data_IF_457689060792
#
_entry.id   IF_457689060792
#
_cell.length_a   1.000
_cell.length_b   1.000
_cell.length_c   1.000
_cell.angle_alpha   90.00
_cell.angle_beta   90.00
_cell.angle_gamma   90.00
#
_symmetry.space_group_name_H-M   'P 1'
#
loop_
_entity.id
_entity.type
_entity.pdbx_description
1 polymer ?
#
# COMPACT_ATOMS: atom_id res chain seq x y z
N UNK A 1 -0.12 56.17 34.84
CA UNK A 1 0.43 55.88 35.86
C UNK A 1 1.08 55.64 36.72
N UNK A 2 1.50 56.76 37.59
CA UNK A 2 2.62 56.74 38.33
C UNK A 2 2.96 55.80 39.55
N UNK A 3 3.93 54.87 39.85
CA UNK A 3 3.69 54.03 41.23
C UNK A 3 4.66 55.12 41.89
N UNK A 4 3.51 55.72 43.07
CA UNK A 4 4.10 56.66 44.06
C UNK A 4 4.06 55.99 45.63
N UNK A 5 3.37 54.74 45.68
CA UNK A 5 3.72 54.01 47.07
C UNK A 5 4.00 52.92 47.21
N UNK A 6 4.70 52.26 47.90
CA UNK A 6 4.85 50.51 48.26
C UNK A 6 3.84 49.59 48.15
N UNK A 7 2.59 50.14 48.51
CA UNK A 7 1.70 49.38 48.66
C UNK A 7 1.14 48.78 47.43
N UNK A 8 1.27 49.72 46.47
CA UNK A 8 0.46 49.78 45.32
C UNK A 8 1.99 49.14 44.18
N UNK A 9 2.70 49.29 44.34
CA UNK A 9 3.78 48.43 43.90
C UNK A 9 3.34 46.53 44.21
N UNK A 10 3.63 46.57 45.14
CA UNK A 10 2.81 45.16 45.93
C UNK A 10 1.97 44.61 44.83
N UNK A 11 0.66 45.32 45.30
CA UNK A 11 -0.50 44.88 44.78
C UNK A 11 -0.54 45.03 43.09
N UNK A 12 0.40 45.50 42.25
CA UNK A 12 0.56 45.79 40.83
C UNK A 12 1.92 44.31 40.56
N UNK A 13 2.81 44.18 41.08
CA UNK A 13 3.44 43.10 41.15
C UNK A 13 2.69 41.72 41.27
N UNK A 14 1.69 41.48 41.91
CA UNK A 14 0.70 40.24 42.26
C UNK A 14 -0.45 40.24 41.10
N UNK A 15 -0.83 41.44 40.48
CA UNK A 15 -1.57 41.22 39.59
C UNK A 15 -0.82 40.80 38.49
N UNK A 16 0.29 41.20 38.24
CA UNK A 16 1.48 40.98 36.93
C UNK A 16 1.74 39.31 37.30
N UNK A 17 1.83 39.37 38.01
CA UNK A 17 2.41 37.59 38.34
C UNK A 17 1.30 36.51 38.18
N UNK A 18 -0.08 37.09 38.53
CA UNK A 18 -1.45 36.56 38.44
C UNK A 18 -1.23 36.49 37.11
N UNK A 19 -1.38 37.60 36.10
CA UNK A 19 -1.51 37.86 34.97
C UNK A 19 -0.41 36.63 33.88
N UNK A 20 0.59 36.42 34.39
CA UNK A 20 1.90 36.02 33.63
C UNK A 20 1.08 34.39 33.99
N UNK A 21 0.75 34.08 34.99
CA UNK A 21 0.26 32.68 35.11
C UNK A 21 -0.84 32.44 33.96
N UNK A 22 -1.36 32.67 34.08
CA UNK A 22 -3.01 32.60 33.18
C UNK A 22 -2.14 32.92 31.30
N UNK A 23 -1.08 33.66 31.61
CA UNK A 23 -1.00 33.88 29.95
C UNK A 23 0.12 32.60 29.36
N UNK A 24 1.00 31.98 30.31
CA UNK A 24 1.77 30.60 30.42
C UNK A 24 0.89 29.58 30.44
N UNK A 25 -0.13 29.32 31.04
CA UNK A 25 -1.12 28.15 30.47
C UNK A 25 -1.84 28.25 29.15
N UNK A 26 -2.13 29.43 28.69
CA UNK A 26 -3.02 29.61 27.38
C UNK A 26 -1.80 29.35 26.71
N UNK A 27 -0.91 29.91 26.67
CA UNK A 27 0.50 29.80 25.41
C UNK A 27 0.76 27.81 25.28
N UNK A 28 0.96 27.44 26.71
CA UNK A 28 0.86 25.95 26.73
C UNK A 28 0.39 25.44 26.05
N UNK A 29 -1.32 25.31 26.56
CA UNK A 29 -2.23 24.80 25.51
C UNK A 29 -2.19 25.29 24.22
N UNK A 30 -2.39 26.25 23.77
CA UNK A 30 -2.12 26.72 22.13
C UNK A 30 -0.64 26.00 21.27
N UNK A 31 0.41 25.84 22.56
CA UNK A 31 1.28 25.09 21.35
C UNK A 31 0.79 23.59 21.75
N UNK A 32 0.45 22.92 23.05
CA UNK A 32 -0.26 21.35 22.26
C UNK A 32 -1.49 21.09 21.92
N UNK A 33 -2.17 22.26 21.13
CA UNK A 33 -2.72 21.79 20.34
C UNK A 33 -2.14 21.98 18.98
N UNK A 34 -1.46 23.14 18.54
CA UNK A 34 -0.54 23.38 17.65
C UNK A 34 0.45 21.72 17.57
N UNK A 35 0.86 21.46 18.55
CA UNK A 35 1.46 19.67 18.58
C UNK A 35 0.64 18.91 17.82
N UNK A 36 -0.37 18.34 18.25
CA UNK A 36 -1.12 18.03 18.09
C UNK A 36 -1.97 17.66 16.96
N UNK A 37 -1.98 19.29 16.01
CA UNK A 37 -2.30 19.32 14.61
C UNK A 37 -1.17 19.28 13.30
N UNK A 38 0.20 19.33 13.95
CA UNK A 38 1.00 18.98 13.05
C UNK A 38 1.49 17.34 13.39
N UNK A 39 1.43 16.74 14.47
CA UNK A 39 1.40 15.30 14.17
C UNK A 39 1.06 14.82 12.98
N UNK A 40 1.65 14.01 12.25
CA UNK A 40 1.86 13.48 11.13
C UNK A 40 0.12 12.40 11.17
N UNK A 41 0.13 11.84 11.83
CA UNK A 41 -1.19 11.04 12.59
C UNK A 41 -2.67 11.75 12.78
N UNK A 42 -2.74 13.14 13.07
CA UNK A 42 -3.63 13.76 13.17
C UNK A 42 -3.82 14.35 11.85
N UNK A 43 -2.80 14.40 10.97
CA UNK A 43 -2.95 14.82 9.30
C UNK A 43 -3.75 13.69 8.65
N UNK A 44 -3.25 12.81 8.94
CA UNK A 44 -3.68 11.42 8.07
C UNK A 44 -5.10 11.43 8.72
N UNK A 45 -5.44 11.56 10.15
CA UNK A 45 -6.79 11.19 11.16
C UNK A 45 -7.61 12.04 9.58
N UNK A 46 -7.27 13.30 9.80
CA UNK A 46 -8.23 14.50 8.92
C UNK A 46 -8.05 13.99 7.45
N UNK A 47 -7.45 13.41 7.05
CA UNK A 47 -7.02 13.32 5.39
C UNK A 47 -8.05 12.01 5.14
N UNK A 48 -8.20 11.04 6.52
CA UNK A 48 -9.09 9.64 6.07
C UNK A 48 -10.70 10.14 5.96
N UNK A 49 -10.69 11.09 7.62
CA UNK A 49 -11.80 11.62 7.46
C UNK A 49 -12.44 12.49 6.14
N UNK A 50 -11.79 13.00 5.61
CA UNK A 50 -12.18 13.70 4.29
C UNK A 50 -12.03 12.62 3.50
N UNK A 51 -12.03 11.50 3.48
CA UNK A 51 -12.14 10.58 2.38
C UNK A 51 -13.55 10.27 1.70
N UNK A 52 -14.78 10.71 2.57
CA UNK A 52 -15.55 10.25 2.47
C UNK A 52 -16.32 11.05 1.58
N UNK A 53 -15.79 12.27 0.68
CA UNK A 53 -16.33 13.02 -0.33
C UNK A 53 -15.83 12.54 -1.55
N UNK A 54 -17.04 12.35 -2.69
CA UNK A 54 -16.30 11.02 -3.82
C UNK A 54 -15.59 11.91 -4.30
N UNK A 55 -15.06 13.19 -4.51
CA UNK A 55 -13.72 13.89 -5.23
C UNK A 55 -12.65 13.52 -4.77
N UNK A 56 -12.34 13.16 -3.80
CA UNK A 56 -11.19 12.92 -2.77
C UNK A 56 -11.00 11.11 -3.10
N UNK A 57 -11.68 10.51 -3.23
CA UNK A 57 -11.82 8.97 -3.77
C UNK A 57 -10.83 8.69 -4.83
N UNK A 58 -11.38 9.48 -5.64
CA UNK A 58 -11.08 9.63 -7.14
C UNK A 58 -9.42 10.34 -6.58
N UNK A 59 -9.06 10.94 -6.11
CA UNK A 59 -7.81 11.43 -5.83
C UNK A 59 -6.53 10.27 -5.20
N UNK A 60 -7.37 9.84 -4.22
CA UNK A 60 -6.74 8.85 -3.37
C UNK A 60 -6.32 7.55 -4.20
N UNK A 61 -7.25 7.07 -5.19
CA UNK A 61 -6.64 6.45 -6.13
C UNK A 61 -6.15 6.42 -7.04
N UNK A 62 -6.64 7.33 -7.81
CA UNK A 62 -4.88 8.00 -8.50
C UNK A 62 -3.47 8.32 -7.62
N UNK A 63 -4.02 8.68 -6.47
CA UNK A 63 -2.38 8.53 -5.54
C UNK A 63 -2.04 7.35 -5.54
N UNK A 64 -2.79 6.75 -4.85
CA UNK A 64 -2.65 4.64 -4.60
C UNK A 64 -1.54 4.12 -5.70
N UNK A 65 -2.54 4.23 -6.79
CA UNK A 65 -1.94 4.40 -7.85
C UNK A 65 -0.35 4.44 -8.28
N UNK A 66 -0.58 5.82 -8.12
CA UNK A 66 1.36 6.20 -8.33
C UNK A 66 2.18 5.70 -7.17
N UNK A 67 1.92 5.33 -6.31
CA UNK A 67 2.51 5.14 -5.32
C UNK A 67 2.75 3.25 -5.28
N UNK A 68 1.52 2.95 -5.51
CA UNK A 68 1.60 1.23 -5.77
C UNK A 68 2.27 1.51 -7.18
N UNK A 69 2.35 1.62 -7.83
CA UNK A 69 3.18 1.40 -9.39
C UNK A 69 4.49 2.14 -9.15
N UNK A 70 4.48 3.38 -8.94
CA UNK A 70 6.17 3.43 -8.39
C UNK A 70 6.45 2.58 -7.49
N UNK A 71 6.14 2.13 -6.57
CA UNK A 71 6.69 1.28 -5.58
C UNK A 71 7.05 -0.58 -6.38
N UNK A 72 6.01 -0.47 -7.05
CA UNK A 72 5.87 -1.96 -7.71
C UNK A 72 7.18 -1.74 -8.91
N UNK A 73 7.22 -0.50 -9.96
CA UNK A 73 8.03 0.01 -10.79
C UNK A 73 9.06 -0.24 -10.27
N UNK A 74 9.96 0.23 -9.07
CA UNK A 74 11.02 0.60 -8.65
C UNK A 74 11.79 -1.19 -8.16
N UNK A 75 10.75 -1.74 -7.51
CA UNK A 75 10.65 -3.50 -6.97
C UNK A 75 11.21 -4.09 -8.34
N UNK A 76 10.51 -3.64 -9.96
CA UNK A 76 10.81 -4.67 -10.94
C UNK A 76 12.03 -4.06 -11.50
N UNK A 77 12.03 -2.94 -11.83
CA UNK A 77 13.78 -2.33 -12.00
C UNK A 77 14.69 -2.20 -11.30
N UNK A 78 14.92 -2.24 -9.81
CA UNK A 78 15.75 -2.32 -9.57
C UNK A 78 16.86 -3.82 -8.88
N UNK A 79 15.76 -4.95 -8.75
CA UNK A 79 15.76 -6.36 -8.70
C UNK A 79 15.99 -7.14 -9.87
N UNK A 80 17.30 -7.10 -10.81
CA UNK A 80 17.25 -8.10 -11.67
C UNK A 80 17.04 -9.46 -11.55
N UNK A 81 17.07 -10.11 -10.09
CA UNK A 81 15.88 -11.28 -9.78
C UNK A 81 14.49 -11.23 -9.39
N UNK A 82 13.78 -9.75 -9.67
CA UNK A 82 12.71 -10.24 -8.70
C UNK A 82 11.75 -11.39 -9.10
N UNK A 83 11.36 -12.13 -8.47
CA UNK A 83 10.51 -13.11 -8.77
C UNK A 83 8.96 -13.04 -9.37
N UNK A 84 8.96 -11.86 -9.24
CA UNK A 84 7.17 -11.11 -9.77
C UNK A 84 7.68 -10.83 -11.31
N UNK A 85 8.34 -10.76 -11.94
CA UNK A 85 8.75 -10.46 -13.33
C UNK A 85 8.71 -12.05 -13.91
N UNK A 86 9.30 -12.97 -13.58
CA UNK A 86 9.47 -14.05 -14.09
C UNK A 86 8.02 -14.80 -14.05
N UNK A 87 7.39 -14.83 -12.96
CA UNK A 87 5.82 -15.24 -12.83
C UNK A 87 4.77 -14.11 -13.77
N UNK A 88 5.07 -13.45 -14.21
CA UNK A 88 4.25 -12.49 -14.94
C UNK A 88 4.79 -12.83 -16.37
N UNK A 89 5.72 -13.29 -16.61
CA UNK A 89 6.22 -13.23 -18.04
C UNK A 89 5.83 -15.21 -18.25
N UNK A 90 5.84 -15.96 -17.24
CA UNK A 90 5.13 -17.43 -17.36
C UNK A 90 4.36 -17.31 -17.19
N UNK A 91 3.39 -16.67 -16.95
CA UNK A 91 1.76 -16.64 -17.28
C UNK A 91 1.67 -15.77 -18.70
N UNK A 92 2.13 -14.99 -19.05
CA UNK A 92 1.86 -14.53 -20.55
C UNK A 92 2.37 -15.95 -21.55
N UNK A 93 3.78 -16.33 -21.17
CA UNK A 93 3.53 -17.55 -21.95
C UNK A 93 2.83 -18.59 -22.18
N UNK A 94 2.37 -18.95 -20.69
CA UNK A 94 1.44 -19.54 -20.74
C UNK A 94 -0.41 -19.52 -21.09
N UNK A 95 -0.47 -18.20 -21.02
CA UNK A 95 -1.71 -17.67 -21.71
C UNK A 95 -1.56 -17.77 -23.19
N UNK A 96 -0.33 -17.21 -23.84
CA UNK A 96 -0.23 -17.26 -25.20
C UNK A 96 -0.64 -18.86 -26.08
N UNK A 97 0.75 -20.11 -25.64
CA UNK A 97 0.55 -21.34 -25.49
C UNK A 97 -0.91 -21.76 -24.93
N UNK A 98 -1.98 -21.61 -23.91
CA UNK A 98 -3.04 -22.39 -23.81
C UNK A 98 -4.21 -21.61 -24.89
N UNK A 99 -3.97 -20.28 -25.49
CA UNK A 99 -5.11 -20.24 -26.67
C UNK A 99 -4.57 -20.81 -27.95
N UNK A 100 -3.24 -21.09 -28.20
CA UNK A 100 -2.61 -21.72 -29.04
C UNK A 100 -3.19 -23.08 -28.89
N UNK A 101 -3.12 -23.80 -28.04
CA UNK A 101 -3.94 -25.25 -27.68
C UNK A 101 -5.24 -25.40 -27.93
N UNK A 102 -5.84 -24.51 -27.01
CA UNK A 102 -7.28 -24.42 -27.30
C UNK A 102 -7.64 -24.12 -28.38
N UNK A 103 -7.23 -23.49 -29.65
CA UNK A 103 -7.88 -23.35 -30.99
C UNK A 103 -7.04 -24.71 -31.59
N UNK A 104 -6.45 -25.47 -31.30
CA UNK A 104 -6.16 -26.66 -31.88
C UNK A 104 -6.38 -27.81 -31.38
N UNK A 105 -7.38 -27.78 -29.88
CA UNK A 105 -7.93 -28.95 -28.92
C UNK A 105 -7.98 -30.25 -29.74
N UNK A 106 -8.92 -30.13 -30.52
CA UNK A 106 -8.95 -31.31 -31.38
C UNK A 106 -7.96 -32.38 -31.84
N UNK A 107 -7.05 -31.21 -32.68
CA UNK A 107 -5.74 -31.84 -32.91
C UNK A 107 -4.89 -32.78 -32.00
N UNK A 108 -4.50 -31.69 -31.26
CA UNK A 108 -3.64 -32.32 -30.08
C UNK A 108 -4.54 -32.96 -29.19
N UNK A 109 -5.81 -33.30 -29.05
CA UNK A 109 -6.00 -34.32 -28.36
C UNK A 109 -6.41 -35.55 -28.89
N UNK A 110 -6.42 -35.65 -30.42
CA UNK A 110 -5.98 -36.87 -31.51
C UNK A 110 -4.44 -37.44 -31.10
N UNK A 111 -3.75 -36.21 -31.38
CA UNK A 111 -2.02 -36.94 -31.05
C UNK A 111 -1.74 -37.53 -29.54
N UNK A 112 -2.38 -36.64 -28.32
CA UNK A 112 -2.82 -37.31 -26.96
C UNK A 112 -2.78 -38.97 -26.59
N UNK A 113 -3.75 -39.04 -27.49
CA UNK A 113 -4.66 -40.03 -27.39
C UNK A 113 -3.76 -41.18 -28.51
N UNK A 114 -2.94 -40.81 -29.46
CA UNK A 114 -2.77 -41.57 -30.53
C UNK A 114 -1.37 -42.23 -29.56
N UNK A 115 -0.79 -41.23 -29.44
CA UNK A 115 0.45 -41.05 -28.25
C UNK A 115 0.13 -42.30 -27.40
N UNK A 116 -0.25 -41.90 -26.18
CA UNK A 116 -0.90 -42.64 -25.35
C UNK A 116 -1.18 -44.12 -25.31
N UNK A 117 -1.74 -44.21 -26.56
CA UNK A 117 -2.18 -45.76 -26.89
C UNK A 117 -1.07 -46.64 -27.34
N UNK A 118 0.07 -45.70 -28.08
CA UNK A 118 1.23 -46.72 -28.48
C UNK A 118 1.95 -46.58 -27.07
N UNK A 119 2.07 -45.96 -26.28
CA UNK A 119 2.79 -46.31 -24.58
C UNK A 119 2.17 -47.49 -24.12
N UNK A 120 0.37 -47.25 -24.30
CA UNK A 120 -0.06 -48.41 -23.13
C UNK A 120 -0.06 -50.02 -23.89
N UNK A 121 0.15 -49.59 -25.47
CA UNK A 121 0.21 -51.40 -26.39
C UNK A 121 1.56 -51.94 -26.10
N UNK A 122 3.14 -50.96 -26.01
CA UNK A 122 3.86 -51.42 -25.82
C UNK A 122 4.36 -51.89 -24.63
N UNK A 123 3.72 -51.24 -23.11
CA UNK A 123 3.59 -52.23 -22.31
C UNK A 123 2.77 -53.46 -21.68
N UNK A 124 1.51 -53.47 -22.36
CA UNK A 124 1.26 -54.84 -22.25
C UNK A 124 1.74 -55.97 -23.26
N UNK A 125 2.15 -55.75 -24.23
CA UNK A 125 3.50 -56.18 -25.42
C UNK A 125 4.15 -57.19 -24.08
N UNK A 126 5.07 -56.39 -23.68
CA UNK A 126 5.94 -56.97 -22.35
C UNK A 126 5.49 -57.63 -21.61
N UNK A 127 4.21 -57.82 -21.18
CA UNK A 127 3.89 -58.40 -19.86
C UNK A 127 3.41 -60.27 -20.70
N UNK A 128 3.14 -60.16 -21.89
CA UNK A 128 2.84 -61.21 -22.05
C UNK A 128 3.95 -62.16 -22.76
N UNK A 129 4.83 -61.62 -23.08
CA UNK A 129 6.37 -62.05 -23.74
C UNK A 129 6.69 -62.64 -22.10
N UNK A 130 6.56 -62.60 -20.92
CA UNK A 130 7.06 -63.03 -19.61
C UNK A 130 6.45 -64.11 -18.77
N UNK A 131 5.50 -65.00 -20.00
CA UNK A 131 4.99 -65.81 -18.91
C UNK A 131 4.79 -67.33 -20.24
#
# INVERSE_FOLDING_TARGET
>A
MQINNSKQLQERIHYLEWKKGIGKENIKENIKSLYAAIQPVNILKSAIAKIYSPVFQHKIFSASLGIGTGIISNKLITNKRSPILKRIAGRLVQLGITNIVAKNASKIKAVSIAIGRQILKKKNKQFDDNL
#
